data_IF_590835214727
#
_entry.id   IF_590835214727
#
_cell.length_a   1.000
_cell.length_b   1.000
_cell.length_c   1.000
_cell.angle_alpha   90.00
_cell.angle_beta   90.00
_cell.angle_gamma   90.00
#
_symmetry.space_group_name_H-M   'P 1'
#
loop_
_entity.id
_entity.type
_entity.pdbx_description
1 polymer ?
#
# COMPACT_ATOMS: atom_id res chain seq x y z
N UNK A 1 -20.35 10.16 2.23
CA UNK A 1 -19.67 9.85 1.76
C UNK A 1 -19.86 8.12 1.39
N UNK A 2 -20.07 7.22 0.41
CA UNK A 2 -20.64 6.22 0.77
C UNK A 2 -20.26 5.15 -0.59
N UNK A 3 -19.22 4.60 -0.66
CA UNK A 3 -18.86 3.86 -2.04
C UNK A 3 -20.34 2.86 -2.04
N UNK A 4 -21.16 2.69 -3.31
CA UNK A 4 -21.70 2.16 -3.92
C UNK A 4 -21.04 0.71 -4.00
N UNK A 5 -21.71 -0.14 -3.14
CA UNK A 5 -21.48 -1.62 -3.00
C UNK A 5 -22.73 -2.94 -2.80
N UNK A 6 -23.05 -2.17 -3.63
CA UNK A 6 -24.90 -3.26 -4.04
C UNK A 6 -24.49 -4.33 -4.61
N UNK A 7 -23.42 -4.88 -4.99
CA UNK A 7 -23.42 -5.55 -6.39
C UNK A 7 -22.07 -6.66 -5.73
N UNK A 8 -21.58 -6.09 -4.19
CA UNK A 8 -20.32 -6.79 -4.60
C UNK A 8 -20.12 -8.17 -2.71
N UNK A 9 -19.66 -8.60 -2.82
CA UNK A 9 -19.26 -9.50 -1.79
C UNK A 9 -18.05 -8.48 -0.87
N UNK A 10 -18.72 -8.24 0.39
CA UNK A 10 -18.24 -7.43 1.26
C UNK A 10 -16.50 -8.10 2.25
N UNK A 11 -16.65 -9.21 1.58
CA UNK A 11 -15.81 -10.41 2.61
C UNK A 11 -14.60 -10.63 1.55
N UNK A 12 -14.60 -10.26 0.19
CA UNK A 12 -13.97 -10.38 -0.92
C UNK A 12 -13.19 -9.13 -1.22
N UNK A 13 -14.14 -8.30 -0.82
CA UNK A 13 -13.37 -6.58 -1.37
C UNK A 13 -12.06 -6.22 -0.71
N UNK A 14 -11.39 -6.03 -1.57
CA UNK A 14 -10.34 -5.05 -0.70
C UNK A 14 -10.46 -3.73 -1.05
N UNK A 15 -10.36 -2.84 0.24
CA UNK A 15 -10.91 -1.39 0.35
C UNK A 15 -9.62 -0.89 0.00
N UNK A 16 -9.60 -0.02 -0.43
CA UNK A 16 -8.54 0.88 -0.56
C UNK A 16 -8.82 2.89 -0.99
N UNK A 17 -8.48 3.92 -0.63
CA UNK A 17 -8.32 5.46 -0.80
C UNK A 17 -7.51 5.68 -0.94
N UNK A 18 -7.02 6.78 -1.37
CA UNK A 18 -6.30 8.02 -1.70
C UNK A 18 -7.17 9.09 -1.22
N UNK A 19 -5.76 10.09 -0.78
CA UNK A 19 -6.33 11.79 -0.63
C UNK A 19 -5.50 12.51 -1.90
N UNK A 20 -5.85 13.20 -2.42
CA UNK A 20 -5.54 14.72 -3.04
C UNK A 20 -4.18 15.39 -2.08
N UNK A 21 -3.17 15.66 -2.67
CA UNK A 21 -1.88 16.47 -2.49
C UNK A 21 -2.60 17.84 -2.04
N UNK A 22 -3.87 18.25 -2.06
CA UNK A 22 -4.20 19.62 -1.26
C UNK A 22 -5.55 19.11 -0.73
N UNK A 23 -5.88 18.27 -0.43
CA UNK A 23 -6.86 17.52 0.61
C UNK A 23 -8.26 17.75 0.37
N UNK A 24 -8.55 18.12 -0.99
CA UNK A 24 -9.77 18.43 -1.50
C UNK A 24 -10.79 17.61 -2.15
N UNK A 25 -9.98 15.96 -1.99
CA UNK A 25 -10.56 15.09 -2.84
C UNK A 25 -10.41 13.40 -2.35
N UNK A 26 -11.15 12.55 -2.05
CA UNK A 26 -10.66 11.56 -1.86
C UNK A 26 -11.27 10.68 -3.29
N UNK A 27 -10.61 9.49 -3.13
CA UNK A 27 -10.84 8.48 -3.75
C UNK A 27 -10.98 7.08 -3.28
N UNK A 28 -12.20 6.83 -3.39
CA UNK A 28 -12.36 5.35 -2.68
C UNK A 28 -12.84 4.15 -3.75
N UNK A 29 -12.45 3.11 -3.41
CA UNK A 29 -13.01 1.73 -3.69
C UNK A 29 -13.12 0.73 -2.82
N UNK A 30 -14.27 -0.41 -2.95
CA UNK A 30 -14.48 -1.41 -1.87
C UNK A 30 -15.31 -2.73 -2.64
N UNK A 31 -14.40 -2.81 -3.63
CA UNK A 31 -14.93 -4.15 -4.61
C UNK A 31 -15.61 -3.62 -5.92
N UNK A 32 -16.59 -2.65 -5.06
CA UNK A 32 -17.65 -1.44 -7.33
C UNK A 32 -16.66 -0.61 -7.58
N UNK A 33 -17.35 0.20 -7.82
CA UNK A 33 -17.23 1.11 -8.71
C UNK A 33 -15.90 2.29 -8.01
N UNK A 34 -14.90 2.53 -8.76
CA UNK A 34 -14.46 3.84 -7.68
C UNK A 34 -15.22 5.16 -7.73
N UNK A 35 -14.99 5.71 -6.51
CA UNK A 35 -16.07 6.92 -6.20
C UNK A 35 -14.41 7.99 -6.38
N UNK A 36 -14.72 9.10 -6.68
CA UNK A 36 -14.15 10.09 -6.24
C UNK A 36 -15.34 11.26 -5.33
N UNK A 37 -14.63 11.54 -4.40
CA UNK A 37 -15.47 12.50 -3.11
C UNK A 37 -14.76 13.78 -3.07
N UNK A 38 -15.67 14.70 -3.07
CA UNK A 38 -14.73 16.52 -2.00
C UNK A 38 -15.15 16.54 -0.96
N UNK A 39 -14.03 16.86 -0.41
CA UNK A 39 -13.53 16.55 0.65
C UNK A 39 -14.25 17.89 1.83
N UNK A 40 -14.59 19.20 1.09
CA UNK A 40 -15.00 20.05 1.49
C UNK A 40 -16.79 19.98 1.75
N UNK A 41 -17.12 19.45 0.91
CA UNK A 41 -18.94 19.68 0.68
C UNK A 41 -19.48 17.71 0.84
N UNK A 42 -18.43 16.95 1.44
CA UNK A 42 -19.09 15.12 1.24
C UNK A 42 -19.75 14.76 0.37
N UNK A 43 -19.70 15.46 -1.08
CA UNK A 43 -20.36 14.83 -1.98
C UNK A 43 -19.49 14.22 -3.09
N UNK A 44 -20.07 12.61 -3.39
CA UNK A 44 -19.62 12.09 -4.60
C UNK A 44 -19.55 12.94 -5.97
N UNK A 45 -18.97 12.89 -7.05
CA UNK A 45 -18.55 14.10 -7.68
C UNK A 45 -18.37 12.99 -8.89
N UNK A 46 -18.15 11.70 -8.99
CA UNK A 46 -17.87 10.84 -10.23
C UNK A 46 -18.17 9.08 -9.63
N UNK A 47 -18.14 8.70 -10.17
CA UNK A 47 -17.87 7.44 -10.16
C UNK A 47 -17.27 6.57 -11.17
N UNK A 48 -16.64 5.68 -11.41
CA UNK A 48 -16.19 5.54 -12.80
C UNK A 48 -15.26 3.95 -12.21
N UNK A 49 -15.30 3.61 -13.55
CA UNK A 49 -14.46 1.80 -13.63
C UNK A 49 -15.05 1.07 -12.91
N UNK A 50 -15.95 0.00 -13.45
CA UNK A 50 -16.95 -1.23 -12.74
C UNK A 50 -16.20 -2.27 -12.90
N UNK A 51 -16.15 -2.89 -11.38
CA UNK A 51 -14.91 -3.95 -12.09
C UNK A 51 -15.98 -4.98 -12.61
N UNK A 52 -15.25 -5.86 -13.20
CA UNK A 52 -13.87 -6.87 -13.25
C UNK A 52 -12.88 -6.23 -13.95
N UNK A 53 -11.88 -5.51 -13.80
CA UNK A 53 -10.77 -5.92 -12.38
C UNK A 53 -11.30 -4.89 -11.71
N UNK A 54 -11.25 -6.15 -10.48
CA UNK A 54 -11.53 -4.80 -8.81
C UNK A 54 -10.29 -4.16 -8.67
N UNK A 55 -10.56 -2.62 -8.16
CA UNK A 55 -9.46 -1.66 -8.13
C UNK A 55 -9.04 -2.44 -5.77
N UNK A 56 -7.62 -2.75 -6.37
CA UNK A 56 -7.01 -3.11 -5.03
C UNK A 56 -6.14 -2.00 -4.41
N UNK A 57 -5.64 -0.97 -5.35
CA UNK A 57 -4.79 0.24 -4.68
C UNK A 57 -5.31 1.56 -5.36
N UNK A 58 -4.95 2.69 -5.14
CA UNK A 58 -4.85 3.79 -5.72
C UNK A 58 -3.99 4.89 -5.24
N UNK A 59 -3.47 5.73 -5.83
CA UNK A 59 -2.45 7.44 -5.76
C UNK A 59 -2.51 7.75 -6.53
N UNK A 60 -2.75 9.24 -6.43
CA UNK A 60 -2.70 10.73 -7.06
C UNK A 60 -1.63 10.92 -7.64
N UNK A 61 -1.29 11.03 -8.99
CA UNK A 61 -0.45 11.50 -9.23
C UNK A 61 -0.03 12.70 -8.80
N UNK A 62 1.47 13.43 -8.09
CA UNK A 62 1.86 14.69 -6.63
C UNK A 62 1.81 15.71 -7.37
N UNK A 63 1.84 16.15 -9.27
CA UNK A 63 1.76 17.20 -9.58
C UNK A 63 0.78 17.70 -10.34
N UNK A 64 -0.49 16.21 -10.98
CA UNK A 64 -1.42 16.82 -11.51
C UNK A 64 -2.57 15.89 -11.20
N UNK A 65 -3.46 16.72 -10.50
CA UNK A 65 -4.17 16.16 -9.69
C UNK A 65 -5.87 15.51 -10.35
N UNK A 66 -5.60 15.46 -11.59
CA UNK A 66 -6.38 14.72 -12.70
C UNK A 66 -5.80 13.28 -12.72
N UNK A 67 -4.50 13.01 -12.34
CA UNK A 67 -3.76 11.28 -13.15
C UNK A 67 -3.82 10.83 -11.87
N UNK A 68 -4.26 9.44 -11.79
CA UNK A 68 -4.38 8.50 -10.89
C UNK A 68 -3.94 7.16 -11.38
N UNK A 69 -3.37 6.52 -10.64
CA UNK A 69 -2.71 5.62 -10.48
C UNK A 69 -3.94 4.76 -10.06
N UNK A 70 -4.22 3.53 -11.00
CA UNK A 70 -5.29 2.51 -9.87
C UNK A 70 -4.28 0.93 -10.56
N UNK A 71 -4.13 0.53 -8.88
CA UNK A 71 -3.61 -1.11 -8.75
C UNK A 71 -4.51 -1.79 -8.98
N UNK A 72 -4.92 -2.49 -10.21
CA UNK A 72 -6.05 -3.77 -10.16
C UNK A 72 -5.69 -5.54 -10.00
N UNK A 73 -6.44 -6.02 -9.44
CA UNK A 73 -6.38 -7.49 -8.92
C UNK A 73 -6.21 -8.43 -10.45
N UNK A 74 -5.74 -8.01 -11.57
CA UNK A 74 -5.74 -8.71 -12.71
C UNK A 74 -3.94 -8.63 -12.69
N UNK A 75 -2.82 -7.96 -11.85
CA UNK A 75 -1.83 -7.50 -11.66
C UNK A 75 -1.65 -6.54 -13.07
N UNK A 76 -2.31 -5.95 -13.12
CA UNK A 76 -2.52 -4.63 -14.05
C UNK A 76 -2.11 -3.10 -13.24
N UNK A 77 -1.71 -2.07 -13.83
CA UNK A 77 -1.74 -0.40 -13.32
C UNK A 77 -2.60 0.03 -14.11
N UNK A 78 -3.63 0.59 -14.14
CA UNK A 78 -3.58 1.92 -14.77
C UNK A 78 -3.69 3.33 -14.39
N UNK A 79 -3.03 4.16 -15.40
CA UNK A 79 -3.08 5.41 -15.47
C UNK A 79 -4.35 6.02 -15.94
N UNK A 80 -5.06 6.63 -15.03
CA UNK A 80 -6.58 7.23 -15.07
C UNK A 80 -6.49 9.07 -15.17
N UNK A 81 -7.01 9.45 -16.00
CA UNK A 81 -7.18 10.69 -16.65
C UNK A 81 -8.82 10.71 -15.78
N UNK A 82 -9.22 11.36 -14.77
CA UNK A 82 -10.32 11.82 -14.18
C UNK A 82 -11.25 12.83 -14.88
N UNK A 83 -10.00 13.71 -15.40
CA UNK A 83 -11.22 15.14 -16.44
C UNK A 83 -11.32 14.68 -17.38
N UNK A 84 -10.75 13.91 -18.36
CA UNK A 84 -11.42 13.06 -19.98
C UNK A 84 -11.95 12.04 -19.35
N UNK A 85 -11.92 11.40 -18.57
CA UNK A 85 -12.75 9.98 -18.25
C UNK A 85 -12.42 8.91 -18.78
N UNK A 86 -10.74 8.71 -19.34
CA UNK A 86 -9.62 8.12 -19.94
C UNK A 86 -8.45 7.13 -19.54
N UNK A 87 -8.40 5.96 -19.88
CA UNK A 87 -7.56 5.12 -19.43
C UNK A 87 -6.26 5.79 -20.00
N UNK A 88 -5.36 6.41 -19.85
CA UNK A 88 -4.41 6.93 -20.67
C UNK A 88 -3.25 5.96 -21.03
N UNK A 89 -3.06 4.63 -19.91
CA UNK A 89 -1.69 3.50 -20.42
C UNK A 89 -2.27 2.76 -19.20
N UNK A 90 -1.74 1.46 -19.61
CA UNK A 90 -1.81 0.29 -18.71
C UNK A 90 -0.43 -0.43 -18.71
N UNK A 91 -0.07 -0.62 -17.58
CA UNK A 91 1.05 -0.56 -17.34
C UNK A 91 0.87 -2.36 -16.65
N UNK A 92 2.19 -3.08 -17.31
CA UNK A 92 2.26 -4.83 -17.46
C UNK A 92 3.43 -5.16 -16.67
N UNK A 93 3.57 -5.55 -15.25
CA UNK A 93 4.87 -6.00 -14.89
C UNK A 93 4.82 -7.24 -13.55
N UNK A 94 3.91 -6.54 -12.92
CA UNK A 94 3.42 -7.58 -11.99
C UNK A 94 2.86 -9.08 -12.54
N UNK A 95 3.01 -10.22 -11.95
CA UNK A 95 2.18 -11.88 -11.95
C UNK A 95 1.11 -11.66 -11.00
N UNK A 96 0.70 -11.22 -9.88
CA UNK A 96 -0.50 -11.00 -9.10
C UNK A 96 -0.68 -9.54 -9.02
N UNK A 97 -2.19 -9.65 -8.36
CA UNK A 97 -3.05 -8.61 -7.68
C UNK A 97 -1.56 -7.16 -7.32
N UNK A 98 -2.18 -6.12 -7.66
CA UNK A 98 -1.28 -5.22 -7.19
C UNK A 98 -1.95 -4.82 -5.58
N UNK A 99 -0.65 -4.32 -4.99
CA UNK A 99 -0.59 -4.53 -3.54
C UNK A 99 0.07 -3.23 -2.99
N UNK A 100 0.77 -1.99 -3.27
CA UNK A 100 1.39 -0.75 -3.12
C UNK A 100 1.35 0.17 -4.53
N UNK A 101 1.58 1.40 -4.40
CA UNK A 101 1.44 2.28 -5.44
C UNK A 101 1.78 3.23 -4.60
N UNK A 102 3.17 4.18 -5.23
CA UNK A 102 3.97 5.36 -4.62
C UNK A 102 4.34 6.18 -5.93
N UNK A 103 4.01 7.12 -5.66
CA UNK A 103 4.99 8.35 -6.45
C UNK A 103 5.82 8.94 -6.09
N UNK A 104 7.03 9.39 -6.51
CA UNK A 104 8.33 10.59 -5.73
C UNK A 104 8.33 11.26 -7.50
N UNK A 105 8.05 12.84 -6.77
CA UNK A 105 7.93 13.67 -7.53
C UNK A 105 9.47 14.23 -7.53
N UNK A 106 10.20 13.87 -7.01
CA UNK A 106 11.89 13.69 -7.05
C UNK A 106 12.65 12.81 -8.15
N UNK A 107 11.78 12.09 -8.28
CA UNK A 107 12.60 11.20 -9.19
C UNK A 107 11.57 10.84 -10.43
N UNK A 108 10.28 11.31 -10.37
CA UNK A 108 9.59 11.36 -11.49
C UNK A 108 9.18 9.75 -11.59
N UNK A 109 8.67 9.00 -11.00
CA UNK A 109 8.51 7.96 -10.47
C UNK A 109 7.68 7.46 -10.36
N UNK A 110 7.01 6.45 -10.51
CA UNK A 110 6.18 5.45 -10.00
C UNK A 110 6.51 4.22 -9.42
N UNK A 111 6.39 3.95 -8.27
CA UNK A 111 6.61 2.27 -8.06
C UNK A 111 5.66 1.72 -7.65
N UNK A 112 5.51 0.65 -7.94
CA UNK A 112 4.51 -0.49 -7.55
C UNK A 112 4.83 -1.47 -7.21
N UNK A 113 4.29 -2.34 -6.28
CA UNK A 113 4.37 -3.57 -5.67
C UNK A 113 3.10 -4.75 -5.78
N UNK A 114 3.30 -5.88 -5.80
CA UNK A 114 2.68 -6.86 -6.10
C UNK A 114 2.63 -7.65 -4.91
N UNK A 115 1.49 -9.21 -4.79
CA UNK A 115 1.72 -10.00 -4.16
C UNK A 115 2.26 -11.22 -4.61
N UNK A 116 3.02 -10.70 -5.72
CA UNK A 116 4.21 -11.37 -5.97
C UNK A 116 5.46 -11.32 -5.67
N UNK A 117 5.71 -10.25 -4.18
CA UNK A 117 7.02 -10.02 -3.58
C UNK A 117 7.56 -9.11 -4.70
N UNK A 118 7.60 -8.43 -6.19
CA UNK A 118 8.20 -7.79 -7.27
C UNK A 118 7.75 -6.36 -6.59
N UNK A 119 8.95 -5.63 -6.75
CA UNK A 119 9.10 -4.15 -7.04
C UNK A 119 9.25 -3.90 -8.38
N UNK A 120 8.23 -3.12 -9.11
CA UNK A 120 8.61 -2.38 -10.36
C UNK A 120 8.45 -0.42 -10.03
N UNK A 121 10.00 -0.29 -10.70
CA UNK A 121 9.50 1.29 -11.24
C UNK A 121 9.43 1.67 -12.60
N UNK A 122 8.58 2.88 -12.71
CA UNK A 122 8.10 2.88 -13.74
C UNK A 122 8.40 4.82 -13.82
N UNK A 123 8.42 4.87 -15.19
CA UNK A 123 9.01 6.35 -15.48
C UNK A 123 7.23 7.45 -15.00
N UNK A 124 7.21 8.53 -15.10
CA UNK A 124 6.17 9.30 -15.14
C UNK A 124 5.53 9.63 -16.15
N UNK A 125 6.98 9.55 -16.95
CA UNK A 125 7.01 10.59 -18.58
C UNK A 125 7.30 9.02 -19.46
N UNK A 126 5.54 9.02 -19.93
CA UNK A 126 5.46 7.53 -20.82
C UNK A 126 5.19 6.36 -20.53
N UNK A 127 5.35 6.14 -18.83
CA UNK A 127 4.95 5.01 -18.17
C UNK A 127 5.69 4.06 -18.57
N UNK A 128 6.80 3.88 -19.18
CA UNK A 128 7.98 2.71 -19.43
C UNK A 128 8.12 2.30 -17.69
N UNK A 129 8.54 0.86 -17.91
CA UNK A 129 8.96 0.28 -16.68
C UNK A 129 10.70 0.89 -17.00
N UNK A 130 11.34 1.16 -15.89
CA UNK A 130 12.55 1.16 -15.82
C UNK A 130 13.63 0.34 -14.99
N UNK A 131 13.04 -0.44 -14.02
CA UNK A 131 13.66 -1.44 -13.17
C UNK A 131 12.52 -2.31 -12.27
N UNK A 132 13.27 -3.79 -12.46
CA UNK A 132 12.28 -4.80 -11.16
C UNK A 132 13.09 -5.23 -9.92
N UNK A 133 12.76 -5.58 -9.15
CA UNK A 133 13.25 -6.44 -7.98
C UNK A 133 12.43 -7.35 -7.37
N UNK A 134 12.89 -8.87 -6.98
CA UNK A 134 12.11 -9.04 -6.06
C UNK A 134 12.71 -9.35 -4.77
N UNK A 135 12.00 -9.22 -3.86
CA UNK A 135 12.10 -8.77 -2.24
C UNK A 135 12.96 -10.77 -1.96
N UNK A 136 14.24 -10.24 -1.12
CA UNK A 136 14.64 -11.38 -0.95
C UNK A 136 13.98 -12.37 0.42
N UNK A 137 12.82 -13.27 0.03
CA UNK A 137 12.36 -13.59 1.62
C UNK A 137 13.78 -14.13 2.65
N UNK A 138 13.76 -14.36 3.63
CA UNK A 138 14.32 -15.22 4.50
C UNK A 138 14.02 -16.77 3.99
N UNK A 139 15.24 -17.43 4.65
CA UNK A 139 15.23 -18.65 3.81
C UNK A 139 14.31 -19.41 5.04
N UNK A 140 13.37 -20.26 4.54
CA UNK A 140 12.69 -21.39 5.85
C UNK A 140 11.53 -20.54 6.28
N UNK A 141 10.99 -18.93 5.75
CA UNK A 141 9.50 -18.55 5.78
C UNK A 141 9.10 -18.49 4.52
N UNK A 142 7.84 -19.52 4.42
CA UNK A 142 6.74 -19.61 3.18
C UNK A 142 5.88 -18.19 3.38
N UNK A 143 5.70 -17.09 1.87
CA UNK A 143 4.87 -16.26 2.50
C UNK A 143 3.27 -16.85 2.16
N UNK A 144 2.39 -16.37 2.50
CA UNK A 144 1.20 -16.82 2.98
C UNK A 144 0.78 -16.41 1.46
N UNK A 145 -0.56 -17.52 0.79
CA UNK A 145 -0.93 -16.81 -0.49
C UNK A 145 -1.55 -15.53 -0.89
N UNK A 146 -1.62 -14.42 -0.03
CA UNK A 146 -2.19 -13.80 0.56
C UNK A 146 -1.42 -12.67 0.75
N UNK A 147 -0.07 -12.39 0.97
CA UNK A 147 0.91 -11.68 1.74
C UNK A 147 1.20 -10.76 0.62
N UNK A 148 0.88 -9.33 1.17
CA UNK A 148 0.60 -7.90 0.63
C UNK A 148 2.04 -7.68 0.51
N UNK A 149 2.84 -6.68 -0.21
CA UNK A 149 4.00 -5.58 -0.45
C UNK A 149 3.57 -4.18 -0.43
N UNK A 150 3.61 -3.26 0.70
CA UNK A 150 3.28 -2.07 0.44
C UNK A 150 4.67 -1.27 0.25
N UNK A 151 4.57 -0.67 -0.31
CA UNK A 151 5.41 0.87 -0.51
C UNK A 151 4.81 2.03 -0.19
N UNK A 152 5.96 2.93 0.55
CA UNK A 152 5.84 4.62 0.68
C UNK A 152 7.35 5.04 0.70
N UNK A 153 7.18 6.21 0.00
CA UNK A 153 8.25 7.15 -0.08
C UNK A 153 8.79 7.74 1.01
N UNK A 154 10.10 7.98 1.34
CA UNK A 154 10.25 8.31 2.28
C UNK A 154 9.95 10.24 2.31
N UNK A 155 9.89 11.28 2.94
CA UNK A 155 10.30 12.02 2.95
C UNK A 155 11.13 12.99 2.22
N UNK A 156 12.26 12.63 1.65
CA UNK A 156 13.28 12.91 0.80
C UNK A 156 12.94 12.21 -0.68
N UNK A 157 12.06 11.51 -0.69
CA UNK A 157 11.55 11.17 -2.50
C UNK A 157 12.21 10.12 -2.88
N UNK A 158 13.75 10.12 -2.55
CA UNK A 158 14.26 8.76 -3.12
C UNK A 158 14.30 7.51 -2.19
N UNK A 159 14.26 7.65 -0.80
CA UNK A 159 14.47 6.46 -0.20
C UNK A 159 12.86 5.41 -0.24
N UNK A 160 12.98 4.43 -0.30
CA UNK A 160 11.28 4.11 -0.20
C UNK A 160 11.55 2.90 0.63
N UNK A 161 10.13 2.99 1.74
CA UNK A 161 9.80 2.07 2.84
C UNK A 161 8.92 0.93 2.11
N UNK A 162 9.56 -0.71 2.14
CA UNK A 162 8.88 -1.50 1.32
C UNK A 162 8.56 -2.32 2.63
N UNK A 163 7.19 -2.43 2.62
CA UNK A 163 6.54 -3.08 3.96
C UNK A 163 6.00 -4.61 3.45
N UNK A 164 6.22 -5.56 4.12
CA UNK A 164 6.05 -7.38 3.81
C UNK A 164 5.58 -7.66 5.21
N UNK A 165 5.25 -8.75 4.88
CA UNK A 165 4.45 -9.71 5.73
C UNK A 165 5.68 -10.25 6.94
N UNK A 166 6.82 -10.78 6.18
CA UNK A 166 8.21 -11.02 6.52
C UNK A 166 8.88 -10.09 6.86
N UNK A 167 9.09 -8.90 6.59
CA UNK A 167 9.99 -7.98 6.72
C UNK A 167 9.84 -6.30 6.21
N UNK A 168 10.24 -5.75 7.34
CA UNK A 168 10.69 -4.10 6.55
C UNK A 168 11.88 -4.03 5.93
N UNK A 169 12.18 -3.39 4.90
CA UNK A 169 12.97 -2.96 4.17
C UNK A 169 13.04 -1.54 3.75
N UNK A 170 14.38 -0.62 3.78
CA UNK A 170 14.85 0.25 2.88
C UNK A 170 16.05 0.27 1.70
N UNK A 171 14.37 0.93 0.66
CA UNK A 171 15.65 0.61 -0.40
C UNK A 171 16.16 2.26 -1.02
N UNK A 172 17.08 2.46 -2.19
CA UNK A 172 17.10 3.45 -2.45
C UNK A 172 16.68 3.37 -3.41
N UNK A 173 15.71 4.51 -4.43
CA UNK A 173 15.16 4.06 -5.20
C UNK A 173 15.48 3.91 -6.90
N UNK A 174 16.57 4.83 -6.51
CA UNK A 174 17.22 4.71 -8.25
C UNK A 174 17.90 3.91 -8.43
N UNK A 175 18.54 2.84 -7.66
CA UNK A 175 19.08 2.05 -7.94
C UNK A 175 17.94 0.57 -7.67
N UNK A 176 17.42 0.40 -6.98
CA UNK A 176 16.24 -0.13 -6.27
C UNK A 176 17.23 -1.05 -5.62
N UNK A 177 18.16 -0.67 -4.51
CA UNK A 177 18.95 -1.53 -3.72
C UNK A 177 18.34 -1.31 -2.32
N UNK A 178 18.28 -2.49 -1.85
CA UNK A 178 18.04 -2.57 -0.34
C UNK A 178 19.53 -2.30 0.87
N UNK A 179 19.23 -1.64 1.06
CA UNK A 179 20.31 -0.76 2.04
C UNK A 179 19.99 -1.09 3.46
N UNK A 180 18.80 -1.05 3.91
CA UNK A 180 18.41 -1.93 5.60
C UNK A 180 17.54 -2.95 5.15
N UNK A 181 17.55 -3.69 5.88
CA UNK A 181 16.33 -4.74 6.11
C UNK A 181 16.25 -4.99 7.65
N UNK A 182 15.23 -5.11 8.02
CA UNK A 182 14.32 -5.84 9.48
C UNK A 182 13.73 -6.87 9.51
N UNK A 183 14.09 -8.28 10.06
CA UNK A 183 13.30 -9.54 9.59
C UNK A 183 12.81 -9.72 11.27
N UNK A 184 11.71 -10.24 11.62
CA UNK A 184 11.01 -10.01 12.61
C UNK A 184 12.01 -11.67 13.10
N UNK A 185 12.20 -11.38 14.40
CA UNK A 185 12.51 -13.07 14.85
C UNK A 185 11.46 -13.86 15.47
N UNK A 186 11.92 -15.22 15.27
CA UNK A 186 10.54 -16.43 15.22
C UNK A 186 9.60 -16.05 16.55
N UNK A 187 10.36 -15.24 17.51
CA UNK A 187 8.55 -14.91 18.31
C UNK A 187 7.79 -13.94 17.91
N UNK A 188 8.53 -13.13 17.02
CA UNK A 188 6.76 -12.11 16.44
C UNK A 188 6.16 -12.30 15.36
N UNK A 189 4.82 -12.29 15.41
CA UNK A 189 3.98 -12.53 14.71
C UNK A 189 3.89 -11.90 13.61
N UNK A 190 3.52 -12.14 12.03
CA UNK A 190 3.45 -11.25 10.67
C UNK A 190 3.07 -10.04 10.74
N UNK A 191 3.81 -9.25 10.01
CA UNK A 191 3.67 -7.46 9.72
C UNK A 191 2.67 -7.26 9.09
N UNK A 192 1.45 -6.94 9.53
CA UNK A 192 0.32 -6.63 8.80
C UNK A 192 0.26 -5.23 8.12
N UNK A 193 0.98 -3.93 8.74
CA UNK A 193 1.03 -3.02 7.78
C UNK A 193 2.49 -2.10 8.37
N UNK A 194 2.39 -0.83 7.90
CA UNK A 194 3.75 -0.39 8.86
C UNK A 194 3.82 1.29 7.79
N UNK A 195 4.26 2.43 8.58
CA UNK A 195 3.95 3.49 7.99
C UNK A 195 5.33 4.46 8.57
N UNK A 196 5.61 5.19 7.86
CA UNK A 196 6.26 6.34 8.22
C UNK A 196 5.96 7.22 9.42
N UNK A 197 6.39 7.90 10.33
CA UNK A 197 6.07 9.17 10.63
C UNK A 197 6.13 10.38 9.87
N UNK A 198 5.41 11.70 9.90
CA UNK A 198 5.59 12.74 8.97
C UNK A 198 6.44 13.36 8.22
N UNK A 199 7.43 13.04 9.44
CA UNK A 199 9.25 13.46 9.48
C UNK A 199 9.68 12.64 8.84
N UNK A 200 9.71 11.85 8.93
CA UNK A 200 10.37 9.98 8.27
C UNK A 200 10.78 9.96 9.28
N UNK A 201 11.17 10.33 10.41
CA UNK A 201 12.48 10.03 11.49
C UNK A 201 12.25 8.02 12.06
N UNK A 202 10.30 7.94 11.81
CA UNK A 202 10.20 6.97 13.06
C UNK A 202 9.37 5.94 12.00
N UNK A 203 9.48 4.25 12.10
CA UNK A 203 8.57 3.96 11.45
C UNK A 203 7.59 3.17 11.92
N UNK A 204 6.32 3.14 12.14
CA UNK A 204 5.65 2.75 12.89
C UNK A 204 5.19 1.10 12.55
N UNK A 205 5.09 -0.07 12.80
CA UNK A 205 4.24 -1.16 12.67
C UNK A 205 3.62 -1.48 13.41
N UNK A 206 2.96 -2.41 12.70
CA UNK A 206 1.62 -3.24 13.68
C UNK A 206 2.11 -4.83 13.12
N UNK A 207 1.50 -5.22 13.71
CA UNK A 207 1.74 -6.77 13.75
C UNK A 207 0.20 -7.83 14.05
N UNK A 208 0.18 -9.34 13.64
CA UNK A 208 -1.22 -9.92 13.41
C UNK A 208 -1.58 -10.40 14.99
N UNK A 209 -0.95 -10.45 15.83
CA UNK A 209 -0.71 -10.54 17.35
C UNK A 209 -1.33 -9.15 18.14
N UNK A 210 -1.90 -8.06 16.99
CA UNK A 210 -1.92 -7.10 17.79
C UNK A 210 -0.73 -5.92 18.58
N UNK A 211 0.31 -6.77 18.66
CA UNK A 211 1.81 -5.80 18.54
C UNK A 211 1.58 -4.46 18.12
N UNK A 212 2.14 -3.44 18.27
CA UNK A 212 2.83 -2.27 17.81
C UNK A 212 4.55 -2.03 17.82
N UNK A 213 5.08 -2.19 16.97
CA UNK A 213 6.58 -1.54 17.49
C UNK A 213 6.64 -0.27 16.44
N UNK A 214 7.61 0.71 16.98
CA UNK A 214 8.30 1.87 16.69
C UNK A 214 9.73 1.43 16.37
N UNK A 215 9.95 1.83 15.19
CA UNK A 215 10.96 1.90 14.65
C UNK A 215 12.53 3.02 14.33
N UNK A 216 13.63 3.38 14.42
CA UNK A 216 14.06 4.50 14.03
C UNK A 216 14.35 3.80 12.57
N UNK A 217 13.67 5.45 11.72
CA UNK A 217 13.53 4.95 10.38
C UNK A 217 14.82 4.82 9.59
N UNK A 218 15.80 5.53 9.65
CA UNK A 218 17.19 5.74 9.16
C UNK A 218 18.06 4.52 9.66
N UNK A 219 17.70 3.18 10.24
CA UNK A 219 18.23 1.95 10.49
C UNK A 219 17.14 0.70 10.60
N UNK A 220 16.10 1.37 10.80
CA UNK A 220 15.01 0.30 10.89
C UNK A 220 15.29 -0.22 12.49
N UNK A 221 16.08 0.08 13.50
CA UNK A 221 16.26 -0.34 14.61
C UNK A 221 15.15 -0.33 15.68
N UNK A 222 14.60 -1.08 16.58
CA UNK A 222 13.40 -1.25 17.17
C UNK A 222 13.73 -0.34 18.17
N UNK A 223 13.06 0.97 18.74
CA UNK A 223 12.77 1.61 19.71
C UNK A 223 11.87 1.25 21.26
N UNK A 224 10.76 0.30 20.67
CA UNK A 224 9.78 0.18 21.70
C UNK A 224 8.89 -0.44 21.27
N UNK A 225 8.36 -1.13 21.74
CA UNK A 225 7.27 -2.94 21.70
C UNK A 225 6.00 -2.09 22.32
N UNK A 226 4.84 -1.99 21.56
CA UNK A 226 3.63 -1.35 22.70
C UNK A 226 2.90 -2.15 22.45
N UNK A 227 2.82 -3.15 23.54
CA UNK A 227 1.55 -4.51 23.65
C UNK A 227 0.49 -4.08 23.85
N UNK A 228 -0.64 -5.23 23.32
CA UNK A 228 -2.05 -4.60 23.07
C UNK A 228 -2.60 -4.81 24.43
N UNK A 229 -2.12 -5.24 25.51
CA UNK A 229 -2.58 -4.78 26.84
C UNK A 229 -2.19 -3.54 27.28
N UNK A 230 -1.52 -2.58 26.20
CA UNK A 230 -1.35 -1.27 26.65
C UNK A 230 -2.68 -0.09 26.40
N UNK A 231 -3.33 -0.99 25.16
CA UNK A 231 -4.78 -0.26 24.94
C UNK A 231 -6.01 -0.74 24.25
N UNK A 232 -5.87 -1.94 24.77
CA UNK A 232 -6.84 -2.70 24.43
C UNK A 232 -7.69 -3.02 25.55
N UNK A 233 -9.05 -2.63 25.91
CA UNK A 233 -9.24 -3.22 27.03
C UNK A 233 -9.29 -4.91 28.01
N UNK A 234 -9.63 -4.85 28.89
CA UNK A 234 -9.50 -5.87 29.02
C UNK A 234 -10.24 -7.27 28.68
N UNK A 235 -11.60 -6.49 28.70
CA UNK A 235 -12.23 -7.72 27.87
C UNK A 235 -12.21 -8.32 26.76
N UNK A 236 -11.27 -7.73 25.84
CA UNK A 236 -10.95 -8.24 24.24
C UNK A 236 -10.12 -9.59 24.49
N UNK A 237 -9.52 -9.17 25.67
CA UNK A 237 -7.80 -9.72 25.84
C UNK A 237 -8.23 -11.22 25.82
N UNK A 238 -9.82 -11.96 26.44
CA UNK A 238 -9.64 -13.76 26.51
C UNK A 238 -10.33 -14.31 25.31
N UNK A 239 -10.67 -13.56 24.18
CA UNK A 239 -11.37 -13.56 22.93
C UNK A 239 -10.67 -14.68 22.00
N UNK A 240 -9.38 -14.36 22.21
CA UNK A 240 -8.19 -15.35 21.31
C UNK A 240 -7.77 -16.31 21.70
N UNK A 241 -8.55 -17.16 22.56
CA UNK A 241 -8.56 -18.70 22.75
C UNK A 241 -9.55 -19.56 22.98
N UNK A 242 -10.89 -19.53 22.01
CA UNK A 242 -12.37 -20.13 22.03
C UNK A 242 -12.11 -20.35 20.32
N UNK A 243 -11.33 -21.42 19.89
CA UNK A 243 -11.41 -22.03 19.05
C UNK A 243 -13.12 -23.00 19.75
N UNK A 244 -13.77 -22.23 18.65
CA UNK A 244 -15.15 -23.41 18.73
C UNK A 244 -14.46 -24.45 17.40
N UNK A 245 -14.88 -25.82 18.15
CA UNK A 245 -14.92 -26.93 17.39
C UNK A 245 -16.18 -27.35 16.59
#
# INVERSE_FOLDING_TARGET
MTNDVADTNPEEAVPCFALSKNDSYVMSASGGKISLFNMMTFKTMATFMPPPPAATFLAFHPQDNNIIAIGMDDSTIQIYNVRVDEVKSKLIGHSKRITGLAFSHALNVLVSSGADSQLCVWNTDGWEKQKTKFLQIPVGITPTAQSETRVQFHQDQIRLLVVHETQLALYETTKLECFKQWVPRESFAPITHATFSCDSQLVYASFLDATICVFVAANLRPRCRINPSAYLPASVRYLDFACCY
#
